data_IF_104640371035
#
_entry.id   IF_104640371035
#
_cell.length_a   1.000
_cell.length_b   1.000
_cell.length_c   1.000
_cell.angle_alpha   90.00
_cell.angle_beta   90.00
_cell.angle_gamma   90.00
#
_symmetry.space_group_name_H-M   'P 1'
#
loop_
_entity.id
_entity.type
_entity.pdbx_description
1 polymer ?
#
# COMPACT_ATOMS: atom_id res chain seq x y z
N UNK A 1 -30.51 9.97 5.49
CA UNK A 1 -29.69 9.38 4.38
C UNK A 1 -28.48 8.88 5.33
N UNK A 2 -28.11 7.67 5.08
CA UNK A 2 -26.93 7.14 5.78
C UNK A 2 -25.38 7.38 4.57
N UNK A 3 -24.89 8.31 4.63
CA UNK A 3 -23.52 8.32 3.73
C UNK A 3 -22.78 6.82 3.45
N UNK A 4 -22.57 6.29 2.51
CA UNK A 4 -22.00 5.18 1.60
C UNK A 4 -20.60 5.33 1.08
N UNK A 5 -19.52 4.39 1.48
CA UNK A 5 -18.65 3.70 1.23
C UNK A 5 -18.39 2.59 1.25
N UNK A 6 -17.22 2.62 0.39
CA UNK A 6 -16.98 1.00 0.46
C UNK A 6 -15.54 0.90 -0.22
N UNK A 7 -14.87 -0.74 -0.44
CA UNK A 7 -13.82 -0.85 -0.76
C UNK A 7 -14.38 -1.78 -2.09
N UNK A 8 -13.62 -1.46 -3.23
CA UNK A 8 -13.66 -2.27 -4.64
C UNK A 8 -12.21 -2.78 -5.29
N UNK A 9 -12.89 -3.94 -5.63
CA UNK A 9 -11.29 -4.79 -6.17
C UNK A 9 -11.92 -6.01 -6.16
N UNK A 10 -10.83 -6.61 -6.83
CA UNK A 10 -11.80 -8.68 -6.99
C UNK A 10 -10.31 -9.03 -7.31
N UNK A 11 -9.70 -10.02 -6.45
CA UNK A 11 -10.91 -10.79 -5.25
C UNK A 11 -10.95 -9.82 -3.95
N UNK A 12 -12.15 -9.81 -3.51
CA UNK A 12 -12.32 -8.67 -2.49
C UNK A 12 -12.83 -9.33 -0.77
N UNK A 13 -13.09 -10.30 -1.38
CA UNK A 13 -13.81 -11.17 0.38
C UNK A 13 -12.88 -11.40 0.99
N UNK A 14 -11.37 -11.44 1.22
CA UNK A 14 -10.40 -11.27 2.90
C UNK A 14 -10.05 -9.43 2.90
N UNK A 15 -10.92 -8.56 2.09
CA UNK A 15 -10.23 -7.47 2.82
C UNK A 15 -10.76 -7.17 4.00
N UNK A 16 -9.96 -6.44 4.99
CA UNK A 16 -10.17 -5.67 6.17
C UNK A 16 -10.58 -4.55 6.31
N UNK A 17 -10.29 -3.46 4.97
CA UNK A 17 -10.90 -2.41 5.52
C UNK A 17 -12.45 -2.01 5.89
N UNK A 18 -13.20 -2.98 6.05
CA UNK A 18 -14.79 -2.39 6.65
C UNK A 18 -14.69 -2.24 8.35
N UNK A 19 -13.97 -3.72 8.43
CA UNK A 19 -13.67 -3.69 9.93
C UNK A 19 -12.85 -2.31 10.87
N UNK A 20 -12.17 -1.95 9.93
CA UNK A 20 -10.84 -1.04 10.59
C UNK A 20 -11.88 0.58 10.15
N UNK A 21 -12.52 0.73 9.04
CA UNK A 21 -13.45 1.96 8.51
C UNK A 21 -14.48 2.23 9.63
N UNK A 22 -15.09 0.76 10.02
CA UNK A 22 -16.32 1.07 11.24
C UNK A 22 -16.14 1.11 12.08
N UNK A 23 -14.87 0.90 12.84
CA UNK A 23 -14.31 1.32 13.87
C UNK A 23 -13.91 2.45 13.84
N UNK A 24 -12.87 3.25 13.58
CA UNK A 24 -13.15 4.79 13.17
C UNK A 24 -14.17 5.20 13.11
N UNK A 25 -15.10 4.77 12.44
CA UNK A 25 -16.46 5.97 12.36
C UNK A 25 -17.11 5.80 13.29
N UNK A 26 -17.22 4.66 14.67
CA UNK A 26 -17.17 4.69 15.44
C UNK A 26 -16.75 5.59 16.40
N UNK A 27 -15.43 5.36 16.86
CA UNK A 27 -14.69 6.55 17.22
C UNK A 27 -15.34 8.25 17.07
N UNK A 28 -15.55 8.38 15.63
CA UNK A 28 -15.46 9.46 15.40
C UNK A 28 -17.06 9.95 15.52
N UNK A 29 -17.90 9.13 16.07
CA UNK A 29 -19.22 9.44 15.55
C UNK A 29 -20.41 9.41 14.30
N UNK A 30 -19.70 8.85 13.41
CA UNK A 30 -19.78 9.03 12.08
C UNK A 30 -21.00 7.75 12.03
N UNK A 31 -21.70 7.87 10.86
CA UNK A 31 -23.40 7.00 10.61
C UNK A 31 -22.86 6.73 9.49
N UNK A 32 -21.28 6.39 8.90
CA UNK A 32 -21.79 6.04 7.72
C UNK A 32 -21.70 4.55 7.41
N UNK A 33 -21.48 4.01 6.36
CA UNK A 33 -21.98 2.90 5.88
C UNK A 33 -20.53 3.08 5.35
N UNK A 34 -19.57 1.13 5.36
CA UNK A 34 -18.69 1.40 4.73
C UNK A 34 -18.89 -0.70 4.35
N UNK A 35 -18.66 -0.84 2.90
CA UNK A 35 -18.87 -2.36 2.28
C UNK A 35 -17.65 -2.61 1.38
N UNK A 36 -17.30 -3.79 1.03
CA UNK A 36 -17.09 -4.13 0.16
C UNK A 36 -17.49 -5.13 -1.36
N UNK A 37 -17.04 -4.56 -1.84
CA UNK A 37 -17.87 -4.90 -3.45
C UNK A 37 -17.12 -5.05 -4.29
N UNK A 38 -17.35 -6.54 -5.04
CA UNK A 38 -16.16 -6.88 -5.88
C UNK A 38 -17.04 -6.17 -7.37
N UNK A 39 -15.61 -5.65 -8.33
CA UNK A 39 -15.55 -5.09 -9.32
C UNK A 39 -14.41 -5.72 -9.90
N UNK A 40 -14.29 -5.61 -10.94
CA UNK A 40 -13.19 -6.81 -12.01
C UNK A 40 -12.92 -5.34 -12.77
N UNK A 41 -11.53 -5.71 -13.24
CA UNK A 41 -10.87 -5.09 -14.28
C UNK A 41 -11.53 -4.71 -15.40
N UNK A 42 -11.92 -3.56 -16.02
CA UNK A 42 -12.76 -3.12 -16.98
C UNK A 42 -13.51 -2.38 -16.21
N UNK A 43 -14.38 -2.80 -15.33
CA UNK A 43 -15.78 -2.82 -14.71
C UNK A 43 -15.91 -1.59 -14.13
N UNK A 44 -14.74 -0.41 -13.77
CA UNK A 44 -14.89 0.42 -12.74
C UNK A 44 -15.88 1.64 -13.07
N UNK A 45 -15.71 2.12 -14.36
CA UNK A 45 -16.85 3.18 -15.18
C UNK A 45 -18.20 2.66 -15.34
N UNK A 46 -18.51 1.47 -15.47
CA UNK A 46 -20.18 1.16 -15.82
C UNK A 46 -20.25 1.25 -14.33
N UNK A 47 -19.51 0.67 -12.87
CA UNK A 47 -19.91 0.89 -11.41
C UNK A 47 -20.49 1.87 -10.98
N UNK A 48 -19.39 3.15 -11.41
CA UNK A 48 -19.56 4.37 -11.01
C UNK A 48 -20.51 5.37 -11.92
N UNK A 49 -20.69 4.78 -12.67
CA UNK A 49 -22.02 5.07 -13.62
C UNK A 49 -23.68 5.31 -13.11
N UNK A 50 -23.58 3.98 -12.58
CA UNK A 50 -24.91 3.41 -11.15
C UNK A 50 -25.03 3.87 -9.99
N UNK A 51 -24.13 4.57 -10.14
CA UNK A 51 -24.12 5.56 -8.08
C UNK A 51 -25.12 6.14 -8.13
N UNK A 52 -26.13 5.95 -7.06
CA UNK A 52 -26.99 7.25 -6.42
C UNK A 52 -26.20 7.76 -5.49
N UNK A 53 -26.59 9.84 -5.41
CA UNK A 53 -25.87 10.33 -4.84
C UNK A 53 -26.06 10.05 -3.53
N UNK A 54 -26.23 8.73 -2.21
CA UNK A 54 -25.41 8.42 -1.00
C UNK A 54 -23.64 8.28 -0.97
N UNK A 55 -23.40 7.18 -2.29
CA UNK A 55 -22.21 7.34 -2.21
C UNK A 55 -21.11 8.55 -2.22
N UNK A 56 -20.35 8.29 -1.27
CA UNK A 56 -19.49 9.72 -0.96
C UNK A 56 -18.16 9.18 -1.29
N UNK A 57 -17.86 7.84 -1.46
CA UNK A 57 -16.32 7.70 -1.85
C UNK A 57 -16.34 6.40 -1.76
N UNK A 58 -14.92 5.52 -2.42
CA UNK A 58 -14.54 4.56 -2.56
C UNK A 58 -13.08 4.65 -2.42
N UNK A 59 -12.30 3.12 -1.70
CA UNK A 59 -11.17 2.85 -1.58
C UNK A 59 -11.15 1.60 -2.98
N UNK A 60 -10.08 1.66 -3.42
CA UNK A 60 -9.83 1.12 -3.99
C UNK A 60 -8.27 0.44 -4.20
N UNK A 61 -8.93 -1.25 -4.48
CA UNK A 61 -7.88 -2.09 -4.61
C UNK A 61 -6.77 -2.78 -5.92
N UNK A 62 -6.14 -3.98 -5.89
CA UNK A 62 -6.07 -4.68 -7.13
C UNK A 62 -7.61 -5.15 -7.49
N UNK A 63 -8.02 -5.15 -8.59
CA UNK A 63 -7.17 -4.63 -10.30
C UNK A 63 -6.74 -2.77 -10.74
N UNK A 64 -7.99 -2.35 -9.73
CA UNK A 64 -8.39 -1.28 -10.21
C UNK A 64 -7.61 0.44 -10.05
N UNK A 65 -6.57 0.41 -9.72
CA UNK A 65 -6.06 1.49 -9.05
C UNK A 65 -5.61 2.57 -10.40
N UNK A 66 -5.28 1.39 -11.62
CA UNK A 66 -4.67 2.70 -12.68
C UNK A 66 -6.41 2.99 -13.36
N UNK A 67 -7.24 2.08 -13.43
CA UNK A 67 -8.41 2.16 -14.01
C UNK A 67 -9.21 3.90 -13.01
N UNK A 68 -9.01 3.46 -11.65
CA UNK A 68 -9.52 4.54 -10.69
C UNK A 68 -8.66 5.95 -11.06
N UNK A 69 -7.15 6.09 -11.51
CA UNK A 69 -6.61 7.06 -11.66
C UNK A 69 -6.80 7.81 -13.19
N UNK A 70 -7.35 6.94 -14.14
CA UNK A 70 -7.73 7.86 -15.19
C UNK A 70 -9.39 7.83 -15.48
N UNK A 71 -10.10 7.58 -14.29
CA UNK A 71 -11.46 7.73 -14.39
C UNK A 71 -11.58 8.88 -13.33
N UNK A 72 -10.87 9.35 -12.27
CA UNK A 72 -10.72 10.53 -11.10
C UNK A 72 -10.78 12.16 -12.80
N UNK A 73 -11.03 12.92 -11.84
CA UNK A 73 -11.58 14.63 -12.51
C UNK A 73 -9.72 15.10 -12.10
N UNK A 74 -9.59 15.06 -11.11
CA UNK A 74 -8.20 15.87 -10.32
C UNK A 74 -7.56 14.45 -9.65
N UNK A 75 -6.03 14.76 -9.69
CA UNK A 75 -5.23 13.53 -8.88
C UNK A 75 -4.66 14.32 -8.06
N UNK A 76 -4.34 14.09 -6.56
CA UNK A 76 -3.57 14.28 -5.61
C UNK A 76 -2.10 14.20 -6.61
N UNK A 77 -0.96 14.81 -5.68
CA UNK A 77 0.14 14.46 -6.52
C UNK A 77 1.04 13.12 -6.62
N UNK A 78 0.41 12.43 -5.29
CA UNK A 78 1.04 11.00 -5.36
C UNK A 78 -0.04 10.28 -6.28
N UNK A 79 -1.11 10.31 -6.52
CA UNK A 79 -1.72 9.58 -7.56
C UNK A 79 -0.96 10.35 -9.16
N UNK A 80 -1.13 11.37 -9.45
CA UNK A 80 -0.19 11.94 -10.74
C UNK A 80 0.95 10.82 -10.41
N UNK A 81 1.51 11.17 -9.92
CA UNK A 81 3.00 10.72 -10.09
C UNK A 81 3.15 9.24 -10.26
N UNK A 82 2.58 8.45 -9.55
CA UNK A 82 2.32 6.82 -9.01
C UNK A 82 1.60 5.87 -10.97
N UNK A 83 0.23 7.03 -11.19
CA UNK A 83 -0.80 6.62 -12.06
C UNK A 83 -1.15 5.80 -11.58
N UNK A 84 -1.80 5.77 -9.54
CA UNK A 84 -2.55 4.54 -9.06
C UNK A 84 -3.43 5.48 -8.36
N UNK A 85 -4.68 5.27 -7.72
CA UNK A 85 -5.40 5.42 -7.34
C UNK A 85 -6.28 4.77 -6.53
N UNK A 86 -5.87 5.15 -5.09
CA UNK A 86 -6.27 4.19 -4.42
C UNK A 86 -7.55 4.56 -3.28
N UNK A 87 -8.46 6.09 -3.35
CA UNK A 87 -9.44 6.44 -3.01
C UNK A 87 -9.89 7.10 -3.82
N UNK A 88 -11.00 7.31 -4.47
CA UNK A 88 -12.08 8.28 -4.55
C UNK A 88 -12.63 8.57 -4.25
N UNK A 89 -13.00 10.27 -3.86
CA UNK A 89 -14.19 11.21 -3.09
C UNK A 89 -14.86 11.81 -4.11
N UNK A 90 -16.08 11.69 -3.48
CA UNK A 90 -16.89 12.93 -4.50
C UNK A 90 -16.93 14.11 -4.15
N UNK A 91 -17.03 14.97 -5.45
CA UNK A 91 -16.51 16.45 -5.16
C UNK A 91 -17.89 17.26 -5.62
N UNK A 92 -18.12 18.29 -5.87
CA UNK A 92 -18.73 18.75 -7.15
C UNK A 92 -18.22 19.08 -8.47
N UNK A 93 -16.96 19.12 -8.88
CA UNK A 93 -16.15 19.08 -9.87
C UNK A 93 -16.44 17.12 -10.49
N UNK A 94 -16.82 16.37 -9.83
CA UNK A 94 -16.91 15.03 -9.94
C UNK A 94 -16.07 14.35 -8.91
N UNK A 95 -14.97 13.64 -9.27
CA UNK A 95 -14.41 12.70 -8.26
C UNK A 95 -13.18 12.57 -8.52
N UNK A 96 -12.70 13.37 -7.26
CA UNK A 96 -11.35 13.33 -6.86
C UNK A 96 -10.57 11.91 -6.25
N UNK A 97 -9.37 11.75 -7.15
CA UNK A 97 -8.59 10.74 -6.79
C UNK A 97 -7.11 10.87 -5.91
N UNK A 98 -7.03 9.80 -4.88
CA UNK A 98 -5.80 9.79 -4.15
C UNK A 98 -5.19 8.63 -4.17
N UNK A 99 -3.99 8.67 -3.78
CA UNK A 99 -2.88 8.06 -3.09
C UNK A 99 -2.61 7.34 -2.22
N UNK A 100 -2.98 7.15 -1.15
CA UNK A 100 -2.57 7.03 0.43
C UNK A 100 -1.75 5.56 0.17
N UNK A 101 -1.63 4.93 -0.55
CA UNK A 101 -0.30 3.70 -0.32
C UNK A 101 1.01 3.97 0.14
N UNK A 102 0.93 5.52 -0.44
CA UNK A 102 2.61 6.25 -0.14
C UNK A 102 2.82 6.34 1.49
N UNK A 103 1.59 7.38 1.96
CA UNK A 103 1.37 7.19 3.25
C UNK A 103 1.95 6.44 3.97
N UNK A 104 0.69 5.32 3.57
CA UNK A 104 0.47 4.23 4.46
C UNK A 104 1.90 3.01 4.70
N UNK A 105 2.63 3.47 3.12
CA UNK A 105 4.20 3.14 3.43
C UNK A 105 5.27 3.36 4.36
N UNK A 106 5.30 5.09 4.42
CA UNK A 106 6.07 5.73 5.28
C UNK A 106 5.53 5.67 6.41
N UNK A 107 4.48 5.76 7.07
CA UNK A 107 4.61 5.70 7.88
C UNK A 107 4.87 4.42 8.62
N UNK A 108 4.59 3.02 8.50
CA UNK A 108 4.63 2.00 8.56
C UNK A 108 6.13 1.53 8.73
N UNK A 109 6.93 2.07 8.07
CA UNK A 109 8.47 2.01 7.80
C UNK A 109 9.15 3.10 9.31
N UNK A 110 8.72 4.20 9.26
CA UNK A 110 9.05 5.18 10.10
C UNK A 110 8.59 4.65 12.03
N UNK A 111 7.63 4.30 11.73
CA UNK A 111 6.83 3.73 13.04
C UNK A 111 7.82 1.98 13.42
N UNK A 112 8.57 1.28 12.79
CA UNK A 112 9.30 0.36 12.74
C UNK A 112 11.10 1.04 13.26
N UNK A 113 10.97 1.96 13.53
CA UNK A 113 12.55 3.02 13.78
C UNK A 113 13.56 2.60 12.45
N UNK A 114 12.64 2.71 11.33
CA UNK A 114 13.73 2.59 9.94
C UNK A 114 13.64 3.88 9.31
N UNK A 115 14.63 4.92 9.88
CA UNK A 115 14.50 6.39 9.67
C UNK A 115 15.39 6.72 8.65
N UNK A 116 16.22 5.73 7.75
CA UNK A 116 17.03 6.25 7.01
C UNK A 116 17.36 4.78 6.30
N UNK A 117 17.46 4.61 4.62
CA UNK A 117 17.92 3.24 4.19
C UNK A 117 18.86 3.96 3.18
N UNK A 118 20.36 2.85 2.70
CA UNK A 118 21.07 3.51 1.91
C UNK A 118 20.78 2.70 0.83
N UNK A 119 20.40 1.05 0.69
CA UNK A 119 19.34 0.36 -0.76
C UNK A 119 18.54 -0.35 -0.04
N UNK A 120 17.16 0.15 -0.95
CA UNK A 120 16.16 -0.50 -0.69
C UNK A 120 15.97 -1.76 -1.96
N UNK A 121 15.44 -2.90 -1.67
CA UNK A 121 15.29 -3.46 -2.45
C UNK A 121 13.63 -3.68 -2.79
N UNK A 122 12.71 -3.79 -3.99
CA UNK A 122 11.59 -3.31 -3.66
C UNK A 122 11.74 -5.19 -4.91
N UNK A 123 10.52 -5.60 -3.96
CA UNK A 123 10.20 -6.91 -4.46
C UNK A 123 8.72 -6.56 -5.15
N UNK A 124 8.93 -7.09 -6.69
CA UNK A 124 7.12 -6.36 -7.27
C UNK A 124 8.04 -5.71 -8.35
N UNK A 125 6.41 -5.20 -9.02
CA UNK A 125 6.36 -4.20 -10.37
C UNK A 125 5.08 -3.75 -10.74
N UNK A 126 3.85 -3.54 -9.78
CA UNK A 126 2.61 -3.07 -10.09
C UNK A 126 2.43 -1.87 -9.51
N UNK A 127 1.21 -1.58 -9.42
CA UNK A 127 0.79 -0.13 -8.46
C UNK A 127 1.23 -0.17 -7.43
N UNK A 128 1.40 -0.70 -6.62
CA UNK A 128 1.61 -0.93 -4.96
C UNK A 128 3.44 -0.95 -5.10
N UNK A 129 4.35 -1.42 -5.81
CA UNK A 129 5.34 -1.27 -6.04
C UNK A 129 5.91 0.21 -6.68
N UNK A 130 5.26 0.85 -7.65
CA UNK A 130 5.38 2.52 -7.55
C UNK A 130 4.91 3.45 -6.70
N UNK A 131 3.84 2.44 -6.07
CA UNK A 131 4.10 3.80 -4.63
C UNK A 131 5.01 3.41 -3.89
N UNK A 132 5.66 2.02 -3.42
CA UNK A 132 6.74 2.08 -2.51
C UNK A 132 7.72 2.91 -3.27
N UNK A 133 8.71 3.24 -4.55
CA UNK A 133 9.71 3.61 -5.12
C UNK A 133 9.27 5.07 -4.52
N UNK A 134 7.88 5.55 -4.69
CA UNK A 134 7.44 6.90 -4.32
C UNK A 134 7.60 7.02 -2.67
N UNK A 135 7.38 5.92 -1.70
CA UNK A 135 7.15 5.95 -0.49
C UNK A 135 9.14 6.46 -0.02
N UNK A 136 10.15 5.45 -0.43
CA UNK A 136 11.00 5.72 -0.67
C UNK A 136 11.69 6.90 -1.13
N UNK A 137 11.55 7.63 -1.93
CA UNK A 137 12.12 8.95 -2.66
C UNK A 137 11.28 9.73 -1.30
N UNK A 138 10.83 9.92 -0.34
CA UNK A 138 10.33 10.34 0.63
C UNK A 138 11.15 10.01 1.81
N UNK A 139 11.24 8.96 2.26
CA UNK A 139 11.76 8.56 3.41
C UNK A 139 13.58 8.19 3.29
N UNK A 140 13.86 8.08 2.04
CA UNK A 140 15.50 8.11 1.60
C UNK A 140 15.57 8.65 0.63
N UNK A 141 15.79 9.93 0.10
CA UNK A 141 16.06 10.31 -0.73
C UNK A 141 17.20 10.06 -1.54
N UNK A 142 18.53 9.77 -0.79
CA UNK A 142 19.79 9.09 -1.54
C UNK A 142 20.08 7.83 -1.58
N UNK A 143 18.64 6.76 -1.50
CA UNK A 143 18.84 5.59 -1.71
C UNK A 143 18.94 4.82 -2.70
N UNK A 144 19.95 3.84 -2.62
CA UNK A 144 19.79 2.90 -3.83
C UNK A 144 18.69 1.79 -4.41
N UNK A 145 17.63 2.07 -5.24
CA UNK A 145 16.71 1.18 -5.81
C UNK A 145 16.99 -0.29 -6.44
N UNK A 146 16.68 -0.54 -5.14
CA UNK A 146 17.09 -2.64 -6.67
C UNK A 146 15.90 -3.11 -6.46
N UNK A 147 15.47 -3.24 -8.03
CA UNK A 147 14.18 -4.03 -8.62
C UNK A 147 14.52 -5.37 -8.79
N UNK A 148 13.62 -5.99 -8.32
CA UNK A 148 13.55 -7.54 -8.39
C UNK A 148 12.01 -7.97 -8.72
N UNK A 149 11.49 -8.01 -9.94
CA UNK A 149 10.32 -8.52 -11.02
C UNK A 149 10.39 -9.97 -11.62
N UNK A 150 9.41 -10.84 -11.93
CA UNK A 150 9.20 -11.81 -12.81
C UNK A 150 9.70 -10.98 -14.19
N UNK A 151 8.50 -10.12 -14.61
CA UNK A 151 8.43 -9.28 -15.61
C UNK A 151 9.41 -8.75 -15.99
N UNK A 152 10.49 -8.93 -17.04
CA UNK A 152 11.42 -8.02 -17.34
C UNK A 152 11.26 -6.79 -17.81
N UNK A 153 10.01 -6.41 -18.77
CA UNK A 153 9.70 -4.94 -19.10
C UNK A 153 8.71 -4.31 -17.93
N UNK A 154 8.16 -4.89 -16.79
CA UNK A 154 7.36 -4.01 -15.66
C UNK A 154 8.65 -3.49 -14.84
N UNK A 155 9.70 -4.63 -14.80
CA UNK A 155 10.67 -4.24 -13.85
C UNK A 155 11.83 -3.07 -14.63
N UNK A 156 11.57 -3.13 -15.56
CA UNK A 156 12.48 -1.78 -16.09
C UNK A 156 11.53 -0.52 -16.28
N UNK A 157 10.25 -0.69 -16.67
CA UNK A 157 9.62 0.38 -15.86
C UNK A 157 9.44 1.01 -14.71
N UNK A 158 9.74 0.35 -13.80
CA UNK A 158 10.13 0.63 -12.36
C UNK A 158 11.12 0.96 -12.02
N UNK A 159 12.23 0.18 -13.05
CA UNK A 159 13.88 1.34 -12.88
C UNK A 159 13.34 2.53 -13.70
N UNK A 160 12.95 2.79 -14.73
CA UNK A 160 12.90 4.24 -14.79
C UNK A 160 12.56 4.86 -14.31
N UNK A 161 10.85 4.77 -13.87
CA UNK A 161 10.31 5.53 -13.05
C UNK A 161 10.99 6.30 -11.40
N UNK A 162 12.13 5.04 -11.16
CA UNK A 162 12.26 5.62 -9.89
C UNK A 162 14.02 6.63 -10.47
N UNK A 163 14.28 6.20 -11.39
CA UNK A 163 15.21 7.14 -11.79
C UNK A 163 14.80 8.76 -12.34
N UNK A 164 13.55 8.83 -12.85
CA UNK A 164 12.89 10.07 -13.23
C UNK A 164 12.25 10.51 -11.80
N UNK A 165 12.67 10.43 -10.06
CA UNK A 165 12.14 10.93 -9.52
C UNK A 165 13.33 11.32 -8.57
N UNK A 166 14.48 10.93 -9.37
CA UNK A 166 15.72 11.30 -9.07
C UNK A 166 16.52 10.62 -8.40
N UNK A 167 16.38 9.10 -8.18
CA UNK A 167 16.85 8.17 -7.49
C UNK A 167 17.74 7.47 -8.17
N UNK A 168 18.83 6.73 -7.32
CA UNK A 168 19.83 5.49 -8.18
C UNK A 168 19.09 4.38 -8.15
N UNK A 169 18.72 3.63 -9.60
CA UNK A 169 17.77 2.09 -9.67
C UNK A 169 18.69 1.32 -10.46
N UNK A 170 18.18 0.29 -10.05
CA UNK A 170 19.03 -1.16 -10.66
C UNK A 170 17.80 -2.22 -11.14
N UNK A 171 17.78 -2.81 -11.60
CA UNK A 171 17.44 -3.96 -11.89
C UNK A 171 18.72 -5.35 -11.41
N UNK A 172 17.76 -6.55 -10.65
CA UNK A 172 18.12 -7.10 -9.96
C UNK A 172 18.03 -8.15 -10.30
N UNK A 173 18.80 -9.45 -10.86
CA UNK A 173 18.27 -10.80 -10.75
C UNK A 173 18.59 -11.79 -9.77
N UNK A 174 19.78 -11.76 -9.15
CA UNK A 174 20.17 -12.73 -8.05
C UNK A 174 19.53 -12.18 -6.44
N UNK A 175 17.97 -12.76 -6.38
CA UNK A 175 17.34 -11.98 -5.14
C UNK A 175 18.10 -12.07 -3.90
N UNK A 176 18.64 -13.16 -3.82
CA UNK A 176 19.48 -13.85 -2.30
C UNK A 176 20.73 -12.72 -1.71
N UNK A 177 21.37 -12.19 -3.31
CA UNK A 177 22.30 -10.97 -3.29
C UNK A 177 21.91 -9.59 -3.16
N UNK A 178 20.83 -9.50 -3.57
CA UNK A 178 20.42 -8.56 -3.04
C UNK A 178 19.38 -7.94 -1.75
N UNK A 179 18.73 -9.06 -1.14
CA UNK A 179 18.41 -9.23 0.22
C UNK A 179 19.41 -8.91 1.29
N UNK A 180 20.65 -9.55 0.90
CA UNK A 180 22.07 -9.53 1.83
C UNK A 180 22.35 -7.65 1.87
N UNK A 181 22.15 -7.20 0.48
CA UNK A 181 22.86 -5.89 0.54
C UNK A 181 21.09 -4.80 1.17
N UNK A 182 20.30 -5.07 1.08
CA UNK A 182 19.34 -4.31 0.87
C UNK A 182 19.36 -3.75 2.48
N UNK A 183 19.30 -2.72 3.22
CA UNK A 183 19.00 -2.04 4.59
C UNK A 183 17.52 -2.24 4.69
N UNK A 184 16.67 -1.77 4.01
CA UNK A 184 15.68 -2.08 3.63
C UNK A 184 14.96 -2.89 2.65
N UNK A 185 13.97 -3.53 2.56
CA UNK A 185 13.22 -4.56 1.64
C UNK A 185 12.09 -3.87 2.00
N UNK A 186 11.34 -3.89 0.85
CA UNK A 186 9.65 -3.95 0.25
C UNK A 186 9.13 -4.90 -0.30
N UNK A 187 8.21 -5.79 0.31
CA UNK A 187 7.53 -6.94 -0.96
C UNK A 187 6.36 -6.74 -0.62
N UNK A 188 5.92 -6.47 -2.19
CA UNK A 188 4.59 -5.63 -2.58
C UNK A 188 4.25 -6.61 -3.50
N UNK A 189 4.30 -8.09 -3.04
CA UNK A 189 2.86 -9.05 -3.79
C UNK A 189 2.25 -9.41 -3.15
N UNK A 190 1.25 -10.02 -3.53
CA UNK A 190 0.47 -10.91 -3.23
C UNK A 190 0.80 -11.97 -1.57
N UNK A 191 -0.22 -12.30 -0.74
CA UNK A 191 0.59 -13.40 0.09
C UNK A 191 0.59 -14.52 -0.57
N UNK A 192 1.55 -15.63 0.07
CA UNK A 192 2.18 -16.37 -0.71
C UNK A 192 2.81 -16.35 -2.10
N UNK A 193 2.84 -15.69 -2.79
CA UNK A 193 3.87 -15.05 -3.81
C UNK A 193 5.26 -14.99 -3.63
N UNK A 194 5.80 -15.41 -2.94
CA UNK A 194 7.31 -15.54 -2.36
C UNK A 194 7.75 -16.81 -1.47
N UNK A 195 6.52 -17.64 -1.11
CA UNK A 195 6.70 -18.93 -0.55
C UNK A 195 8.37 -19.74 -0.54
N UNK A 196 7.73 -19.94 -2.41
CA UNK A 196 8.93 -20.85 -3.03
C UNK A 196 10.30 -19.84 -2.69
N UNK A 197 10.27 -18.33 -2.78
CA UNK A 197 11.70 -17.63 -2.93
C UNK A 197 11.76 -18.45 -0.97
N UNK A 198 10.98 -17.96 -0.59
CA UNK A 198 11.15 -17.74 1.51
C UNK A 198 12.25 -19.66 1.28
N UNK A 199 11.23 -20.46 1.10
CA UNK A 199 11.76 -22.00 0.89
C UNK A 199 13.41 -21.92 0.83
N UNK A 200 13.81 -21.09 -0.37
CA UNK A 200 15.12 -21.57 -1.30
C UNK A 200 16.10 -20.74 -0.03
N UNK A 201 15.60 -19.76 0.62
CA UNK A 201 16.26 -18.73 1.27
C UNK A 201 16.60 -19.27 2.58
N UNK A 202 15.64 -19.83 3.27
CA UNK A 202 15.77 -20.26 4.40
C UNK A 202 17.18 -21.55 4.54
N UNK A 203 16.85 -22.45 3.10
CA UNK A 203 17.74 -23.37 3.05
C UNK A 203 19.37 -23.23 3.01
N UNK A 204 19.67 -21.99 2.45
CA UNK A 204 20.86 -21.37 2.11
C UNK A 204 21.64 -20.98 3.64
N UNK A 205 22.70 -21.99 4.21
CA UNK A 205 23.50 -21.85 4.85
C UNK A 205 23.99 -20.51 4.82
N UNK A 206 23.61 -20.32 6.18
CA UNK A 206 24.69 -19.09 6.60
C UNK A 206 23.91 -17.46 5.76
N UNK A 207 22.38 -17.66 5.41
CA UNK A 207 21.73 -16.54 4.75
C UNK A 207 21.44 -15.87 6.02
N UNK A 208 21.75 -14.34 6.11
CA UNK A 208 21.22 -13.69 6.48
C UNK A 208 20.88 -12.20 5.92
N UNK A 209 19.68 -12.00 5.75
CA UNK A 209 18.84 -10.53 5.60
C UNK A 209 19.86 -9.43 5.87
N UNK A 210 20.10 -8.12 4.79
CA UNK A 210 21.13 -7.12 5.07
C UNK A 210 20.21 -6.46 6.28
N UNK A 211 18.79 -6.02 6.40
CA UNK A 211 18.09 -5.12 6.88
C UNK A 211 16.59 -5.24 7.19
N UNK A 212 15.95 -4.31 7.04
CA UNK A 212 14.03 -4.95 7.70
C UNK A 212 13.39 -5.12 6.54
N UNK A 213 12.31 -6.09 6.51
CA UNK A 213 11.47 -5.72 5.68
C UNK A 213 10.22 -5.66 5.89
N UNK A 214 9.53 -5.22 5.29
CA UNK A 214 8.32 -4.54 5.19
C UNK A 214 7.82 -5.47 3.87
N UNK A 215 6.51 -6.27 4.23
CA UNK A 215 5.90 -7.31 3.65
C UNK A 215 4.42 -6.72 3.44
N UNK A 216 4.21 -6.50 2.46
CA UNK A 216 2.95 -5.99 2.38
C UNK A 216 1.24 -6.83 2.48
N UNK A 217 1.77 -8.30 2.66
CA UNK A 217 0.99 -9.65 2.33
C UNK A 217 0.91 -9.53 4.04
N UNK A 218 -0.41 -9.61 4.22
CA UNK A 218 -0.69 -9.73 5.96
C UNK A 218 -1.25 -10.72 6.20
N UNK A 219 -1.88 -11.81 5.32
CA UNK A 219 -2.81 -13.26 5.67
C UNK A 219 -2.21 -14.14 4.83
N UNK A 220 -1.55 -15.31 5.71
CA UNK A 220 -1.46 -15.34 7.28
C UNK A 220 -0.07 -14.99 7.55
N UNK A 221 -0.31 -14.30 8.96
CA UNK A 221 1.21 -13.05 9.34
C UNK A 221 1.58 -14.48 10.61
N UNK A 222 3.03 -13.80 10.64
CA UNK A 222 3.89 -13.76 9.84
C UNK A 222 3.54 -14.66 8.54
N UNK A 223 4.38 -14.16 7.21
CA UNK A 223 4.14 -14.73 5.66
C UNK A 223 5.79 -15.72 5.95
N UNK A 224 5.81 -16.34 4.78
CA UNK A 224 6.70 -17.23 4.82
C UNK A 224 7.95 -16.76 5.07
N UNK A 225 8.38 -15.51 3.81
CA UNK A 225 9.28 -14.39 3.13
C UNK A 225 9.90 -13.84 4.87
N UNK A 226 8.64 -13.41 5.71
CA UNK A 226 8.82 -12.57 6.64
C UNK A 226 9.85 -12.96 8.10
N UNK A 227 8.76 -14.65 7.79
CA UNK A 227 9.52 -15.67 8.92
C UNK A 227 11.53 -15.78 8.63
N UNK A 228 11.90 -15.49 7.67
CA UNK A 228 13.27 -15.51 6.66
C UNK A 228 13.94 -14.31 7.79
N UNK A 229 13.09 -13.36 7.77
CA UNK A 229 13.75 -12.14 8.54
C UNK A 229 14.33 -12.50 9.79
N UNK A 230 12.83 -12.96 10.44
CA UNK A 230 12.37 -13.33 12.11
C UNK A 230 13.43 -14.17 12.85
N UNK A 231 13.80 -15.64 12.19
CA UNK A 231 14.87 -16.23 12.08
C UNK A 231 16.41 -16.03 12.09
N UNK A 232 16.44 -14.97 11.35
CA UNK A 232 17.80 -14.05 11.34
C UNK A 232 17.76 -12.82 12.46
N UNK A 233 16.63 -12.70 13.05
CA UNK A 233 16.56 -11.88 13.97
C UNK A 233 17.01 -10.31 13.63
N UNK A 234 16.11 -10.03 12.36
CA UNK A 234 15.92 -8.58 11.57
C UNK A 234 14.72 -8.01 11.52
N UNK A 235 14.21 -6.63 11.84
CA UNK A 235 13.10 -6.44 12.06
C UNK A 235 11.90 -6.77 10.80
N UNK A 236 11.08 -7.07 11.17
CA UNK A 236 9.62 -7.22 10.02
C UNK A 236 8.77 -6.65 10.50
N UNK A 237 7.65 -5.91 8.75
CA UNK A 237 6.59 -4.88 9.31
C UNK A 237 5.82 -5.77 8.63
N UNK A 238 4.66 -5.35 9.22
CA UNK A 238 3.18 -6.04 8.52
C UNK A 238 2.80 -5.27 7.61
N UNK A 239 2.29 -5.98 6.70
CA UNK A 239 1.44 -5.40 6.10
C UNK A 239 -0.09 -4.89 6.58
N UNK A 240 -0.21 -5.18 7.77
CA UNK A 240 -1.15 -4.48 8.45
C UNK A 240 -1.21 -2.93 9.18
N UNK A 241 0.15 -2.59 8.85
CA UNK A 241 0.89 -1.45 9.37
C UNK A 241 0.59 -0.44 8.35
N UNK A 242 0.87 -0.93 6.91
CA UNK A 242 0.51 0.34 5.83
C UNK A 242 -0.99 0.12 5.40
N UNK A 243 -1.69 -1.19 5.80
CA UNK A 243 -3.10 -1.19 5.71
C UNK A 243 -3.49 -0.10 6.59
N UNK A 244 -3.58 -0.07 8.22
CA UNK A 244 -4.14 0.93 8.79
C UNK A 244 -3.95 2.43 8.72
N UNK A 245 -2.16 2.76 7.82
CA UNK A 245 -1.93 4.01 8.23
C UNK A 245 -2.82 4.64 6.59
N UNK A 246 -2.95 3.76 5.32
CA UNK A 246 -3.27 4.36 3.98
C UNK A 246 -5.06 4.67 4.39
N UNK A 247 -5.75 3.77 5.05
CA UNK A 247 -6.75 3.93 5.96
C UNK A 247 -7.19 4.91 6.99
N UNK A 248 -6.28 5.31 7.75
CA UNK A 248 -6.42 6.98 8.11
C UNK A 248 -6.20 7.84 7.58
N UNK A 249 -5.69 7.90 6.70
CA UNK A 249 -5.62 8.85 5.53
C UNK A 249 -6.83 9.22 4.38
N UNK A 250 -7.39 8.22 4.22
CA UNK A 250 -8.64 7.40 3.47
C UNK A 250 -9.56 8.25 4.21
N UNK A 251 -9.66 8.02 5.88
CA UNK A 251 -10.96 8.46 6.58
C UNK A 251 -10.59 10.11 6.50
N UNK A 252 -9.34 10.67 6.96
CA UNK A 252 -9.14 12.11 6.67
C UNK A 252 -9.53 12.76 5.30
N UNK A 253 -9.15 12.16 4.04
CA UNK A 253 -9.73 12.41 2.84
C UNK A 253 -11.66 12.57 2.53
N UNK A 254 -12.19 11.49 2.94
CA UNK A 254 -13.30 11.00 2.94
C UNK A 254 -14.17 12.03 3.78
N UNK A 255 -13.80 12.46 5.33
CA UNK A 255 -14.17 13.58 6.49
C UNK A 255 -13.74 15.31 6.04
N UNK A 256 -12.78 14.94 4.94
CA UNK A 256 -12.23 16.67 5.01
C UNK A 256 -11.72 16.76 3.89
N UNK A 257 -11.49 15.91 2.98
CA UNK A 257 -10.87 16.22 1.71
C UNK A 257 -9.86 16.70 1.47
N UNK A 258 -9.23 16.42 2.40
CA UNK A 258 -7.29 16.53 2.57
C UNK A 258 -6.92 15.34 3.62
N UNK A 259 -5.81 14.89 3.07
CA UNK A 259 -5.36 13.66 4.16
C UNK A 259 -3.91 14.01 4.84
N UNK A 260 -3.78 15.27 4.81
CA UNK A 260 -3.11 16.25 5.55
C UNK A 260 -3.51 16.61 6.88
N UNK A 261 -5.19 16.82 6.85
CA UNK A 261 -5.83 17.17 8.75
C UNK A 261 -5.83 16.02 9.46
N UNK A 262 -5.68 16.07 10.51
CA UNK A 262 -5.91 14.84 11.45
C UNK A 262 -7.02 14.85 11.77
N UNK A 263 -7.50 13.99 12.19
CA UNK A 263 -8.79 13.65 12.78
C UNK A 263 -8.86 13.93 14.00
N UNK A 264 -10.23 14.25 14.52
CA UNK A 264 -10.67 14.52 15.66
C UNK A 264 -10.29 13.31 16.62
N UNK A 265 -9.51 13.84 18.02
CA UNK A 265 -8.91 12.42 18.84
C UNK A 265 -8.35 10.87 18.14
N UNK A 266 -7.40 11.49 16.92
CA UNK A 266 -6.77 10.83 16.42
C UNK A 266 -5.94 9.08 16.65
N UNK A 267 -5.22 9.70 17.84
CA UNK A 267 -4.74 8.56 18.78
C UNK A 267 -5.85 7.25 19.38
N UNK A 268 -7.04 7.76 19.68
CA UNK A 268 -8.02 6.35 19.88
C UNK A 268 -8.45 6.26 18.50
N UNK A 269 -8.75 6.77 16.93
CA UNK A 269 -9.38 6.46 16.19
C UNK A 269 -7.96 5.39 15.79
N UNK A 270 -6.88 5.38 15.39
CA UNK A 270 -5.88 4.60 15.64
C UNK A 270 -5.84 3.35 15.62
N UNK A 271 -6.47 3.34 17.15
CA UNK A 271 -5.75 2.38 18.62
C UNK A 271 -7.32 1.60 18.66
N UNK A 272 -8.28 1.97 17.97
CA UNK A 272 -9.44 1.36 17.91
C UNK A 272 -9.59 0.46 16.13
N UNK A 273 -8.67 1.07 15.46
CA UNK A 273 -8.94 0.41 13.93
C UNK A 273 -7.87 -0.62 14.24
N UNK A 274 -6.54 -0.54 15.09
CA UNK A 274 -5.74 -1.34 15.19
C UNK A 274 -6.28 -2.44 16.12
N UNK A 275 -7.41 -2.62 16.93
CA UNK A 275 -7.38 -3.45 17.95
C UNK A 275 -8.73 -4.56 16.31
N UNK A 276 -9.37 -3.67 15.67
CA UNK A 276 -10.18 -4.44 14.59
C UNK A 276 -9.43 -5.32 13.29
N UNK A 277 -8.14 -5.41 13.60
CA UNK A 277 -7.08 -6.15 13.00
C UNK A 277 -6.63 -6.94 13.42
N UNK A 278 -6.60 -7.22 15.16
CA UNK A 278 -6.16 -8.57 16.01
C UNK A 278 -7.50 -9.15 15.42
#
# INVERSE_FOLDING_TARGET
MIPKLAVLGSPISHSKSPAIHAAAYRVLGLDWSYEKIEVRKGGLRSFMEQLDPLWMGFSLTMPLKEEAARFATNLDAAAELTGACNTLVRTDAGWAGYNTDVFGIVQAVRLAGVDSAETVLIIGSGATATSAVTAVKELAPNATILVHARNPETRSQLVSYARELGLKAHSVRFLARAVRRASLTIATLPGGALNSVADKLARKAGFRPGGAILDIAYDPWPSKIASVWSKAERPIISGLEMLLWQAVAQIRIFKTGDPTVPLPNEVAVVEAMRHALE
#
